data_IF_519614717140
#
_entry.id   IF_519614717140
#
_cell.length_a   1.000
_cell.length_b   1.000
_cell.length_c   1.000
_cell.angle_alpha   90.00
_cell.angle_beta   90.00
_cell.angle_gamma   90.00
#
_symmetry.space_group_name_H-M   'P 1'
#
loop_
_entity.id
_entity.type
_entity.pdbx_description
1 polymer ?
#
# COMPACT_ATOMS: atom_id res chain seq x y z
N UNK A 1 14.93 32.57 1.56
CA UNK A 1 15.04 32.18 2.50
C UNK A 1 14.10 31.79 2.98
N UNK A 2 13.92 31.87 4.51
CA UNK A 2 13.40 31.25 4.96
C UNK A 2 12.44 30.53 4.88
N UNK A 3 11.82 30.86 3.34
CA UNK A 3 9.89 30.01 2.69
C UNK A 3 10.65 28.57 3.19
N UNK A 4 11.42 28.25 2.45
CA UNK A 4 11.72 26.91 2.39
C UNK A 4 11.46 26.37 3.12
N UNK A 5 12.08 26.32 4.74
CA UNK A 5 11.94 25.99 5.87
C UNK A 5 10.65 26.19 6.52
N UNK A 6 10.01 26.82 6.12
CA UNK A 6 8.73 26.92 6.40
C UNK A 6 7.85 26.18 5.90
N UNK A 7 8.27 25.97 4.87
CA UNK A 7 7.32 24.60 3.90
C UNK A 7 7.48 23.32 4.30
N UNK A 8 8.97 23.20 4.92
CA UNK A 8 8.93 22.26 5.22
C UNK A 8 8.34 21.56 6.59
N UNK A 9 8.09 22.46 7.76
CA UNK A 9 7.63 22.50 8.48
C UNK A 9 6.26 22.64 8.62
N UNK A 10 5.56 23.02 7.86
CA UNK A 10 4.33 23.04 7.67
C UNK A 10 3.79 22.05 6.76
N UNK A 11 4.28 21.08 6.50
CA UNK A 11 3.51 20.00 5.46
C UNK A 11 4.45 19.27 6.47
N UNK A 12 4.27 18.70 7.42
CA UNK A 12 4.49 17.58 8.57
C UNK A 12 4.37 16.01 7.06
N UNK A 13 6.02 15.14 7.53
CA UNK A 13 5.83 14.03 6.70
C UNK A 13 4.41 13.20 6.78
N UNK A 14 3.75 12.63 6.08
CA UNK A 14 2.83 11.70 6.59
C UNK A 14 3.05 10.31 6.08
N UNK A 15 4.05 10.08 5.76
CA UNK A 15 4.39 8.33 5.33
C UNK A 15 5.65 8.48 6.32
N UNK A 16 5.74 7.61 7.51
CA UNK A 16 6.14 7.02 8.62
C UNK A 16 7.31 6.36 8.41
N UNK A 17 8.87 5.82 9.01
CA UNK A 17 9.73 5.08 9.05
C UNK A 17 9.42 3.90 9.61
N UNK A 18 8.56 3.89 11.07
CA UNK A 18 8.48 2.56 11.88
C UNK A 18 6.98 2.65 11.99
N UNK A 19 6.98 1.26 12.08
CA UNK A 19 5.30 1.31 12.05
C UNK A 19 4.65 1.91 13.11
N UNK A 20 3.54 2.07 12.93
CA UNK A 20 2.50 3.33 14.24
C UNK A 20 1.94 2.30 15.39
N UNK A 21 1.95 2.78 16.34
CA UNK A 21 1.34 1.89 17.51
C UNK A 21 -0.65 2.20 17.58
N UNK A 22 -1.07 1.64 17.83
CA UNK A 22 -2.68 1.67 17.57
C UNK A 22 -2.69 1.94 16.66
N UNK A 23 -2.38 1.74 15.27
CA UNK A 23 -2.91 2.01 13.84
C UNK A 23 -3.41 0.69 13.77
N UNK A 24 -4.53 1.00 12.42
CA UNK A 24 -5.06 -0.01 11.60
C UNK A 24 -3.69 -1.27 10.99
N UNK A 25 -3.68 -2.71 11.04
CA UNK A 25 -3.12 -2.95 10.38
C UNK A 25 -3.65 -3.32 8.78
N UNK A 26 -3.08 -3.10 7.50
CA UNK A 26 -3.57 -3.51 6.12
C UNK A 26 -2.84 -4.76 5.48
N UNK A 27 -3.58 -5.04 4.84
CA UNK A 27 -2.36 -5.69 3.65
C UNK A 27 -3.26 -5.64 2.57
N UNK A 28 -2.37 -5.54 1.30
CA UNK A 28 -2.79 -5.27 0.04
C UNK A 28 -2.01 -6.75 -0.88
N UNK A 29 -3.01 -6.75 -1.55
CA UNK A 29 -2.69 -7.84 -3.03
C UNK A 29 -3.08 -7.90 -4.10
N UNK A 30 -2.34 -7.69 -5.08
CA UNK A 30 -2.62 -7.64 -7.18
C UNK A 30 -2.28 -9.19 -7.01
N UNK A 31 -3.67 -10.01 -7.94
CA UNK A 31 -3.09 -11.12 -8.51
C UNK A 31 -2.92 -11.11 -9.74
N UNK A 32 -2.28 -11.76 -10.24
CA UNK A 32 -2.19 -12.11 -12.12
C UNK A 32 -3.41 -12.18 -12.90
N UNK A 33 -4.74 -12.79 -11.54
CA UNK A 33 -5.85 -12.78 -12.52
C UNK A 33 -6.77 -11.34 -12.32
N UNK A 34 -6.07 -10.01 -12.16
CA UNK A 34 -6.76 -8.78 -11.66
C UNK A 34 -7.55 -8.65 -10.56
N UNK A 35 -6.99 -9.50 -9.89
CA UNK A 35 -8.00 -9.13 -8.72
C UNK A 35 -7.49 -8.33 -8.08
N UNK A 36 -7.85 -7.26 -7.01
CA UNK A 36 -6.90 -6.18 -6.11
C UNK A 36 -7.64 -7.04 -4.52
N UNK A 37 -6.64 -7.05 -3.91
CA UNK A 37 -7.38 -7.52 -2.29
C UNK A 37 -6.66 -6.17 -1.39
N UNK A 38 -7.71 -5.96 -0.33
CA UNK A 38 -7.36 -5.01 0.86
C UNK A 38 -8.03 -5.74 2.05
N UNK A 39 -7.17 -6.35 2.77
CA UNK A 39 -7.44 -6.72 4.26
C UNK A 39 -7.81 -5.74 5.00
N UNK A 40 -8.41 -5.21 6.12
CA UNK A 40 -8.77 -4.56 7.44
C UNK A 40 -8.94 -5.60 8.41
N UNK A 41 -7.85 -5.66 9.22
CA UNK A 41 -8.29 -6.81 9.97
C UNK A 41 -8.98 -7.74 9.82
N UNK A 42 -10.59 -7.96 10.18
CA UNK A 42 -10.30 -9.37 9.71
C UNK A 42 -11.43 -8.88 8.48
N UNK A 43 -11.68 -8.03 7.89
CA UNK A 43 -12.63 -7.89 6.68
C UNK A 43 -11.31 -8.08 4.94
N UNK A 44 -12.63 -8.58 4.40
CA UNK A 44 -11.64 -8.36 3.18
C UNK A 44 -12.60 -7.71 2.14
N UNK A 45 -12.21 -6.62 1.10
CA UNK A 45 -12.67 -6.20 0.46
C UNK A 45 -11.75 -6.52 -0.85
N UNK A 46 -12.64 -6.71 -2.21
CA UNK A 46 -11.97 -6.75 -3.36
C UNK A 46 -12.54 -6.63 -4.50
N UNK A 47 -11.63 -6.12 -5.63
CA UNK A 47 -11.93 -5.56 -6.53
C UNK A 47 -11.25 -6.31 -8.10
N UNK A 48 -12.40 -6.14 -8.74
CA UNK A 48 -12.15 -7.03 -10.46
C UNK A 48 -11.32 -5.64 -11.26
N UNK A 49 -10.40 -5.51 -12.00
CA UNK A 49 -9.75 -4.83 -12.36
C UNK A 49 -9.56 -5.45 -13.80
N UNK A 50 -9.41 -4.21 -14.74
CA UNK A 50 -9.11 -4.79 -16.04
C UNK A 50 -7.37 -4.41 -16.85
N UNK A 51 -6.66 -3.86 -15.69
CA UNK A 51 -5.11 -3.68 -15.77
C UNK A 51 -4.72 -4.73 -15.86
N UNK A 52 -3.02 -4.67 -16.77
CA UNK A 52 -2.69 -5.40 -17.58
C UNK A 52 -1.37 -6.31 -16.41
N UNK A 53 -1.43 -5.48 -15.57
CA UNK A 53 0.03 -5.91 -14.79
C UNK A 53 -0.06 -6.72 -13.65
N UNK A 54 0.05 -7.55 -12.81
CA UNK A 54 0.16 -7.52 -11.27
C UNK A 54 0.73 -6.39 -10.49
N UNK A 55 0.97 -5.76 -10.48
CA UNK A 55 1.99 -4.56 -10.24
C UNK A 55 0.41 -3.35 -10.27
N UNK A 56 0.01 -3.46 -11.32
CA UNK A 56 -0.77 -2.28 -11.64
C UNK A 56 -2.21 -3.15 -10.47
N UNK A 57 -2.13 -3.85 -10.33
CA UNK A 57 -3.41 -4.53 -9.85
C UNK A 57 -2.99 -4.06 -8.37
N UNK A 58 -1.78 -4.23 -7.65
CA UNK A 58 -1.18 -3.83 -6.63
C UNK A 58 -1.42 -2.78 -6.23
N UNK A 59 -0.80 -1.99 -7.26
CA UNK A 59 -0.81 -0.22 -6.83
C UNK A 59 -2.48 0.49 -7.00
N UNK A 60 -3.36 -0.71 -7.48
CA UNK A 60 -4.95 -0.47 -7.40
C UNK A 60 -4.87 -0.71 -6.11
N UNK A 61 -4.52 -1.37 -5.53
CA UNK A 61 -5.14 -2.26 -3.58
C UNK A 61 -4.93 -0.92 -3.15
N UNK A 62 -3.17 -0.88 -2.97
CA UNK A 62 -2.93 0.39 -2.16
C UNK A 62 -3.47 1.72 -2.47
N UNK A 63 -4.01 2.22 -3.69
CA UNK A 63 -4.74 3.13 -3.93
C UNK A 63 -6.14 2.92 -2.95
N UNK A 64 -7.07 2.22 -3.23
CA UNK A 64 -7.81 1.76 -2.62
C UNK A 64 -8.04 1.45 -0.74
N UNK A 65 -7.19 1.47 -0.29
CA UNK A 65 -6.53 1.04 1.23
C UNK A 65 -6.51 2.88 1.11
N UNK A 66 -5.72 3.90 0.56
CA UNK A 66 -5.68 5.70 0.83
C UNK A 66 -6.75 5.82 0.65
N UNK A 67 -7.90 5.44 -0.27
CA UNK A 67 -9.45 5.80 -0.47
C UNK A 67 -10.14 5.67 0.72
N UNK A 68 -10.09 4.57 1.59
CA UNK A 68 -11.08 3.32 2.44
C UNK A 68 -10.70 4.03 3.71
N UNK A 69 -9.61 4.39 3.52
CA UNK A 69 -8.86 4.40 5.30
C UNK A 69 -8.84 5.93 5.49
N UNK A 70 -9.22 6.76 6.60
CA UNK A 70 -8.91 7.43 7.09
C UNK A 70 -8.02 7.94 8.12
N UNK A 71 -7.98 6.86 9.22
CA UNK A 71 -7.28 6.81 10.32
C UNK A 71 -5.68 6.08 9.79
N UNK A 72 -4.96 5.93 11.03
CA UNK A 72 -3.75 5.94 10.69
C UNK A 72 -3.89 4.76 10.75
N UNK A 73 -2.92 3.96 9.43
CA UNK A 73 -2.92 2.32 9.81
C UNK A 73 -0.72 2.29 8.93
N UNK A 74 -0.90 0.71 9.21
CA UNK A 74 0.27 0.09 8.75
C UNK A 74 -0.12 -0.71 7.48
N UNK A 75 0.69 -0.57 6.40
CA UNK A 75 -0.08 -1.07 5.30
C UNK A 75 1.44 -2.10 4.92
N UNK A 76 1.07 -3.29 4.44
CA UNK A 76 1.62 -4.54 4.35
C UNK A 76 1.77 -4.94 2.58
N UNK A 77 2.71 -5.54 2.30
CA UNK A 77 2.75 -5.71 0.78
C UNK A 77 3.87 -6.14 0.16
N UNK A 78 3.56 -7.40 -0.15
CA UNK A 78 5.04 -8.25 -0.79
C UNK A 78 5.95 -7.94 -1.91
N UNK A 79 5.27 -6.55 -2.33
CA UNK A 79 6.06 -5.82 -3.55
C UNK A 79 6.71 -4.81 -2.98
N UNK A 80 8.06 -5.25 -3.16
CA UNK A 80 8.91 -4.97 -2.32
C UNK A 80 9.01 -3.43 -3.49
N UNK A 81 9.44 -3.49 -4.64
CA UNK A 81 9.08 -2.20 -6.06
C UNK A 81 8.30 -1.52 -5.11
N UNK A 82 6.85 -1.71 -4.83
CA UNK A 82 6.29 -0.84 -4.56
C UNK A 82 6.00 -0.21 -2.83
N UNK A 83 6.49 -0.71 -2.13
CA UNK A 83 6.95 -0.25 -1.23
C UNK A 83 7.90 0.49 -1.29
N UNK A 84 8.93 0.21 -1.36
CA UNK A 84 10.10 1.60 -1.72
C UNK A 84 9.44 2.63 -2.61
N UNK A 85 8.63 2.77 -3.04
CA UNK A 85 8.44 4.00 -4.28
C UNK A 85 7.31 4.81 -2.98
N UNK A 86 6.43 3.75 -2.31
CA UNK A 86 5.62 4.61 -1.30
C UNK A 86 6.43 5.39 -0.47
N UNK A 87 7.45 4.54 0.45
CA UNK A 87 8.18 5.39 1.07
C UNK A 87 8.85 6.25 0.46
N UNK A 88 9.07 6.78 -0.54
CA UNK A 88 10.05 8.21 -0.87
C UNK A 88 8.64 9.12 -1.68
N UNK A 89 7.54 8.86 -1.57
CA UNK A 89 6.75 9.12 -2.66
C UNK A 89 6.69 10.45 -2.00
N UNK A 90 6.58 11.01 -0.90
CA UNK A 90 6.06 12.20 -0.39
C UNK A 90 7.16 13.47 -1.21
N UNK A 91 8.57 13.04 -0.67
CA UNK A 91 9.67 13.69 -1.35
C UNK A 91 10.62 13.61 -2.73
N UNK A 92 10.21 12.45 -3.25
CA UNK A 92 10.72 12.17 -4.72
C UNK A 92 9.52 12.11 -5.70
N UNK A 93 9.44 12.80 -6.47
CA UNK A 93 8.76 12.43 -7.70
C UNK A 93 8.70 11.11 -8.67
N UNK A 94 7.79 11.15 -8.97
CA UNK A 94 7.77 9.84 -9.43
C UNK A 94 8.48 10.10 -10.47
N UNK A 95 9.31 10.22 -11.22
CA UNK A 95 9.52 10.16 -13.05
C UNK A 95 9.85 9.16 -13.10
N UNK A 96 8.98 8.67 -14.19
CA UNK A 96 9.52 7.15 -14.54
C UNK A 96 9.22 7.07 -16.18
N UNK A 97 9.79 6.05 -16.77
CA UNK A 97 9.93 5.36 -17.71
C UNK A 97 9.03 4.23 -17.91
N UNK A 98 8.06 4.16 -16.51
CA UNK A 98 7.00 3.22 -16.88
C UNK A 98 5.73 3.43 -17.60
N UNK A 99 4.98 2.96 -17.78
CA UNK A 99 3.64 3.04 -18.93
C UNK A 99 3.02 4.20 -18.33
N UNK A 100 2.07 4.32 -18.97
CA UNK A 100 1.34 5.58 -18.19
C UNK A 100 0.36 5.50 -16.96
N UNK A 101 -0.09 4.15 -17.12
CA UNK A 101 -1.22 3.60 -16.22
C UNK A 101 -0.72 3.60 -14.77
N UNK A 102 0.60 2.96 -14.82
CA UNK A 102 1.51 3.00 -13.48
C UNK A 102 1.57 4.07 -12.85
N UNK A 103 2.05 5.28 -13.67
CA UNK A 103 2.17 6.91 -13.32
C UNK A 103 1.13 7.14 -12.62
N UNK A 104 -0.07 7.29 -13.38
CA UNK A 104 -1.24 7.72 -12.76
C UNK A 104 -1.67 7.11 -11.69
N UNK A 105 -1.48 5.99 -11.27
CA UNK A 105 -1.63 5.17 -10.48
C UNK A 105 -1.16 6.24 -9.25
N UNK A 106 0.51 6.65 -9.16
CA UNK A 106 1.42 6.55 -8.12
C UNK A 106 1.10 8.31 -8.13
N UNK A 107 0.27 8.85 -8.96
CA UNK A 107 0.23 10.30 -9.15
C UNK A 107 -0.50 10.38 -7.86
N UNK A 108 -1.97 9.51 -8.33
CA UNK A 108 -3.45 9.28 -7.61
C UNK A 108 -2.86 9.40 -5.89
N UNK A 109 -1.79 8.03 -6.09
CA UNK A 109 -1.93 8.13 -4.54
C UNK A 109 -1.01 8.96 -3.95
N UNK A 110 -0.11 9.64 -4.82
CA UNK A 110 0.42 10.82 -4.16
C UNK A 110 -0.15 11.74 -3.98
N UNK A 111 -1.04 11.78 -4.61
CA UNK A 111 -2.45 12.90 -4.35
C UNK A 111 -3.06 12.46 -2.99
N UNK A 112 -3.68 11.90 -2.58
CA UNK A 112 -4.16 11.30 -1.33
C UNK A 112 -3.23 11.23 -0.24
N UNK A 113 -2.12 10.84 -0.57
CA UNK A 113 -0.93 10.76 0.69
C UNK A 113 -0.39 12.29 0.56
N UNK A 114 -0.57 12.85 0.21
CA UNK A 114 -0.35 14.38 0.11
C UNK A 114 -1.71 15.28 1.01
N UNK A 115 -2.76 14.67 0.43
CA UNK A 115 -4.25 15.30 1.10
C UNK A 115 -4.56 14.57 2.56
N UNK A 116 -3.53 13.77 3.20
CA UNK A 116 -4.18 12.58 4.12
C UNK A 116 -3.40 13.59 5.58
N UNK A 117 -4.67 13.80 6.52
CA UNK A 117 -4.25 14.18 7.83
C UNK A 117 -3.52 13.16 8.83
N UNK A 118 -3.75 11.41 8.97
CA UNK A 118 -3.41 11.11 9.45
C UNK A 118 -2.25 10.58 9.14
N UNK A 119 -1.06 9.82 9.59
CA UNK A 119 -0.15 9.41 9.29
C UNK A 119 -0.25 8.28 8.90
N UNK A 120 0.41 7.32 7.93
CA UNK A 120 0.43 5.93 7.53
C UNK A 120 1.75 5.31 7.50
N UNK A 121 1.89 3.99 7.38
CA UNK A 121 3.43 3.10 7.69
C UNK A 121 3.36 2.19 6.34
N UNK A 122 4.29 2.24 5.43
CA UNK A 122 4.64 1.09 4.47
C UNK A 122 5.66 0.32 4.61
N UNK A 123 5.36 -0.99 4.81
CA UNK A 123 5.99 -2.26 5.14
C UNK A 123 6.03 -2.94 4.21
N UNK A 124 7.50 -3.70 3.71
CA UNK A 124 7.23 -4.93 2.91
C UNK A 124 7.26 -5.79 3.77
N UNK A 125 6.22 -6.91 3.23
CA UNK A 125 6.26 -8.27 4.00
C UNK A 125 6.93 -9.64 2.64
N UNK A 126 7.22 -10.72 3.74
CA UNK A 126 8.18 -11.82 2.96
C UNK A 126 6.80 -12.49 2.18
N UNK A 127 6.73 -12.90 1.23
CA UNK A 127 5.86 -14.19 0.81
C UNK A 127 5.18 -15.44 1.55
N UNK A 128 4.38 -15.74 0.96
CA UNK A 128 4.08 -16.26 2.08
C UNK A 128 4.47 -17.69 2.42
N UNK A 129 5.61 -17.87 2.12
CA UNK A 129 6.56 -18.95 2.78
C UNK A 129 7.24 -18.22 4.04
N UNK A 130 6.73 -17.55 4.77
CA UNK A 130 7.34 -16.67 6.35
C UNK A 130 5.71 -16.78 6.76
N UNK A 131 4.80 -17.01 6.82
CA UNK A 131 3.46 -17.10 7.08
C UNK A 131 3.17 -18.67 7.58
N UNK A 132 2.93 -18.73 8.68
CA UNK A 132 2.19 -20.14 9.16
C UNK A 132 1.93 -21.28 8.61
N UNK A 133 2.05 -22.20 8.44
CA UNK A 133 1.88 -23.63 7.30
C UNK A 133 -0.07 -23.27 7.54
N UNK A 134 -0.36 -23.47 8.18
CA UNK A 134 -2.06 -23.20 8.50
C UNK A 134 -2.57 -22.53 7.95
N UNK A 135 -2.00 -20.65 8.05
CA UNK A 135 -2.41 -19.87 6.56
C UNK A 135 -2.40 -20.55 5.17
N UNK A 136 -0.99 -20.93 5.38
CA UNK A 136 -0.15 -21.07 3.61
C UNK A 136 -1.56 -22.55 3.19
N UNK A 137 -1.93 -23.32 4.30
CA UNK A 137 -2.43 -24.09 3.79
C UNK A 137 -3.96 -23.25 3.51
N UNK A 138 -4.47 -22.87 4.12
CA UNK A 138 -6.26 -22.25 3.67
C UNK A 138 -6.48 -21.79 2.70
N UNK A 139 -4.41 -21.04 2.30
CA UNK A 139 -4.39 -20.32 1.68
C UNK A 139 -4.24 -20.83 0.15
N UNK A 140 -4.44 -21.72 -0.22
CA UNK A 140 -4.65 -22.20 -1.31
C UNK A 140 -6.04 -21.20 -1.91
N UNK A 141 -6.91 -21.02 -1.43
CA UNK A 141 -7.83 -20.18 -1.89
C UNK A 141 -8.03 -18.83 -1.46
N UNK A 142 -7.42 -18.56 -0.68
CA UNK A 142 -7.76 -17.58 -0.44
C UNK A 142 -6.18 -16.38 -0.40
N UNK A 143 -5.50 -17.77 -0.34
CA UNK A 143 -4.29 -18.06 -0.17
C UNK A 143 -3.72 -16.29 -0.26
N UNK A 144 -3.88 -15.83 -1.35
CA UNK A 144 -3.45 -14.29 -1.40
C UNK A 144 -3.85 -13.68 -0.22
N UNK A 145 -5.32 -13.85 -0.10
CA UNK A 145 -5.48 -12.93 1.19
C UNK A 145 -5.35 -13.69 1.91
N UNK A 146 -5.68 -14.46 2.58
CA UNK A 146 -6.20 -15.04 3.61
C UNK A 146 -4.53 -15.12 5.19
N UNK A 147 -3.38 -15.58 3.86
CA UNK A 147 -2.47 -15.75 4.58
C UNK A 147 -1.97 -14.49 5.42
N UNK A 148 -2.56 -13.37 4.71
CA UNK A 148 -2.11 -12.48 5.52
C UNK A 148 -2.58 -12.00 6.44
N UNK A 149 -3.43 -12.76 6.79
CA UNK A 149 -4.49 -12.08 7.82
C UNK A 149 -4.15 -12.28 9.26
N UNK A 150 -3.47 -13.20 9.42
CA UNK A 150 -2.97 -13.22 10.24
C UNK A 150 -2.09 -12.66 10.70
N UNK A 151 -2.05 -12.37 11.02
CA UNK A 151 -1.62 -12.25 11.79
C UNK A 151 -1.64 -12.21 13.00
#
# INVERSE_FOLDING_TARGET
>A
MQFAHYHQFLFPKIVVSQPLADALTVFTDGSSNRIASLIIQDNIATWRTNYKSAQEVELFAVFQALLQISAPFNLYSDSQYIIRALNTIETVPFIGTLNSTIQTLFHDIRHLICSRVNKCYFGHIRTHSRLPRSLTGDNALTDEATCMIFP
#
